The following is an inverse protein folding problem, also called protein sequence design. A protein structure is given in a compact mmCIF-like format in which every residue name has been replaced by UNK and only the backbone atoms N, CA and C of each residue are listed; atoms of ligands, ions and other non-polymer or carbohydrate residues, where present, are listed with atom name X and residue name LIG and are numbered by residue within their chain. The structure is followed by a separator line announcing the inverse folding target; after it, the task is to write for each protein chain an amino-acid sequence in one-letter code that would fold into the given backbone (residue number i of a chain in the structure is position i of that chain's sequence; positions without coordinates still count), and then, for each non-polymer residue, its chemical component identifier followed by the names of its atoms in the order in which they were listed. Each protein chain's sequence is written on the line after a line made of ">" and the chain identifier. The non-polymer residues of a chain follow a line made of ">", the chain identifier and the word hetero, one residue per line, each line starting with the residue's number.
data_IF_508867824832
#
_entry.id   IF_508867824832
#
_cell.length_a   1.000
_cell.length_b   1.000
_cell.length_c   1.000
_cell.angle_alpha   90.00
_cell.angle_beta   90.00
_cell.angle_gamma   90.00
#
_symmetry.space_group_name_H-M   'P 1'
#
loop_
_entity.id
_entity.type
_entity.pdbx_description
1 polymer ?
#
# COMPACT_ATOMS: atom_id res chain seq x y z
N UNK A 1 26.21 -19.77 -4.91
CA UNK A 1 26.07 -19.68 -3.65
C UNK A 1 26.01 -18.35 -2.69
N UNK A 2 25.51 -17.01 -3.45
CA UNK A 2 25.86 -15.69 -3.34
C UNK A 2 24.37 -14.60 -3.25
N UNK A 3 23.72 -15.69 -3.09
CA UNK A 3 22.62 -14.59 -4.01
C UNK A 3 21.33 -14.52 -2.50
N UNK A 4 22.00 -15.10 -1.66
CA UNK A 4 21.01 -14.15 -0.04
C UNK A 4 21.83 -13.64 0.28
N UNK A 5 21.77 -12.07 -0.01
CA UNK A 5 22.12 -11.07 0.10
C UNK A 5 20.14 -10.24 0.25
N UNK A 6 19.76 -10.77 2.09
CA UNK A 6 18.54 -10.13 1.65
C UNK A 6 17.77 -8.77 1.82
N UNK A 7 18.94 -8.13 1.71
CA UNK A 7 18.64 -6.80 1.54
C UNK A 7 18.28 -5.72 -0.13
N UNK A 8 17.73 -6.65 -0.89
CA UNK A 8 17.56 -5.71 -2.38
C UNK A 8 16.20 -6.03 -2.64
N UNK A 9 15.60 -6.80 -1.83
CA UNK A 9 13.42 -6.50 -1.86
C UNK A 9 13.38 -5.33 -0.67
N UNK A 10 13.80 -4.94 0.02
CA UNK A 10 13.16 -4.11 1.09
C UNK A 10 13.31 -2.64 0.14
N UNK A 11 14.03 -1.78 -0.34
CA UNK A 11 14.74 -1.15 -1.07
C UNK A 11 13.44 -0.59 -1.52
N UNK A 12 13.15 -1.16 -2.74
CA UNK A 12 12.10 -0.41 -3.24
C UNK A 12 10.79 0.00 -2.41
N UNK A 13 10.47 -1.14 -1.69
CA UNK A 13 9.33 -0.74 -0.74
C UNK A 13 9.33 0.29 -0.04
N UNK A 14 10.68 0.54 0.69
CA UNK A 14 10.91 1.41 1.77
C UNK A 14 10.86 3.03 0.92
N UNK A 15 11.25 2.98 -0.05
CA UNK A 15 11.30 4.01 -1.26
C UNK A 15 9.89 4.61 -1.55
N UNK A 16 9.38 3.26 -2.37
CA UNK A 16 7.64 3.86 -2.18
C UNK A 16 6.89 4.41 -1.15
N UNK A 17 6.81 3.82 -0.04
CA UNK A 17 6.58 3.97 1.27
C UNK A 17 7.16 5.91 1.65
N UNK A 18 8.48 5.88 1.68
CA UNK A 18 8.75 6.81 2.11
C UNK A 18 7.84 8.07 0.99
N UNK A 19 8.48 7.80 -0.41
CA UNK A 19 7.71 8.81 -1.36
C UNK A 19 6.23 8.85 -1.21
N UNK A 20 5.39 8.13 -0.88
CA UNK A 20 3.99 8.03 -0.13
C UNK A 20 4.04 9.34 1.22
N UNK A 21 4.65 8.50 1.71
CA UNK A 21 5.09 9.84 3.18
C UNK A 21 5.40 11.51 2.57
N UNK A 22 6.26 11.92 2.10
CA UNK A 22 6.56 12.98 1.46
C UNK A 22 5.80 13.17 0.47
N UNK A 23 5.25 12.69 -0.61
CA UNK A 23 3.80 13.34 -0.88
C UNK A 23 2.66 13.81 -0.22
N UNK A 24 2.43 13.00 0.98
CA UNK A 24 1.07 13.42 1.48
C UNK A 24 1.39 14.79 2.59
N UNK A 25 2.61 14.78 3.02
CA UNK A 25 3.82 15.57 3.76
C UNK A 25 3.43 16.98 2.81
N UNK A 26 3.74 16.80 1.72
CA UNK A 26 3.57 18.06 0.93
C UNK A 26 2.25 18.60 0.01
N UNK A 27 1.58 17.53 0.01
CA UNK A 27 -0.31 17.51 -0.31
C UNK A 27 -0.72 18.27 1.11
N UNK A 28 -0.45 17.92 2.24
CA UNK A 28 -0.83 18.53 3.72
C UNK A 28 -0.35 20.26 3.30
N UNK A 29 0.70 20.51 3.47
CA UNK A 29 1.41 22.16 3.53
C UNK A 29 0.83 22.84 2.27
N UNK A 30 0.14 22.10 0.81
CA UNK A 30 0.16 22.68 0.00
C UNK A 30 -1.41 23.51 0.30
N UNK A 31 -2.01 22.25 0.77
CA UNK A 31 -3.57 22.64 1.11
C UNK A 31 -3.41 23.74 2.59
N UNK A 32 -2.89 23.37 3.45
CA UNK A 32 -2.54 24.69 4.44
C UNK A 32 -2.43 25.65 3.74
N UNK A 33 -1.23 25.57 3.14
CA UNK A 33 -0.74 27.22 2.40
C UNK A 33 -1.98 27.85 1.31
N UNK A 34 -2.70 27.12 0.52
CA UNK A 34 -3.37 28.04 -0.24
C UNK A 34 -5.05 28.10 0.17
N UNK A 35 -4.97 28.14 1.34
CA UNK A 35 -6.80 28.48 1.99
C UNK A 35 -7.73 27.37 1.40
N UNK A 36 -7.63 26.69 0.50
CA UNK A 36 -8.14 25.50 -0.06
C UNK A 36 -9.63 25.08 0.85
N UNK A 37 -8.86 24.91 1.46
CA UNK A 37 -9.77 24.37 2.31
C UNK A 37 -10.49 25.96 3.27
N UNK A 38 -11.92 26.13 2.31
CA UNK A 38 -12.38 26.86 3.17
C UNK A 38 -13.58 25.94 4.04
N UNK A 39 -13.85 25.66 5.63
CA UNK A 39 -14.05 24.65 6.46
C UNK A 39 -15.41 24.67 5.48
N UNK A 40 -16.00 23.35 4.54
CA UNK A 40 -17.86 23.40 4.62
C UNK A 40 -17.78 22.78 5.93
N UNK A 41 -19.06 23.10 6.19
CA UNK A 41 -19.79 22.79 7.93
C UNK A 41 -19.59 21.27 8.02
N UNK A 42 -19.09 20.53 7.50
CA UNK A 42 -19.26 18.70 7.61
C UNK A 42 -18.21 18.54 8.19
N UNK A 43 -16.83 19.12 7.02
CA UNK A 43 -15.75 18.25 7.63
C UNK A 43 -14.94 18.96 8.67
N UNK A 44 -15.20 20.69 9.17
CA UNK A 44 -14.28 21.16 10.01
C UNK A 44 -14.59 20.70 11.18
N UNK A 45 -15.64 19.72 11.52
CA UNK A 45 -15.67 19.31 13.05
C UNK A 45 -14.74 17.81 12.83
N UNK A 46 -14.55 16.97 12.25
CA UNK A 46 -13.48 16.25 11.77
C UNK A 46 -12.39 16.38 12.23
N UNK A 47 -11.62 17.58 11.05
CA UNK A 47 -10.57 18.20 11.25
C UNK A 47 -9.93 18.90 12.38
N UNK A 48 -10.87 19.70 13.21
CA UNK A 48 -10.27 20.05 14.22
C UNK A 48 -9.67 19.63 15.37
N UNK A 49 -9.95 18.26 15.39
CA UNK A 49 -9.28 17.14 16.10
C UNK A 49 -7.90 16.71 15.95
N UNK A 50 -6.98 16.66 16.36
CA UNK A 50 -5.67 16.06 16.21
C UNK A 50 -5.36 14.76 15.32
N UNK A 51 -6.51 14.22 16.52
CA UNK A 51 -6.56 12.61 15.85
C UNK A 51 -7.00 11.91 14.97
N UNK A 52 -8.14 12.58 14.80
CA UNK A 52 -8.84 12.69 13.19
C UNK A 52 -7.67 13.03 12.26
N UNK A 53 -6.72 14.05 12.35
CA UNK A 53 -6.19 14.53 11.72
C UNK A 53 -4.87 13.35 11.29
N UNK A 54 -4.18 12.47 12.40
CA UNK A 54 -3.24 11.36 12.37
C UNK A 54 -4.22 10.85 11.48
N UNK A 55 -5.44 10.30 11.74
CA UNK A 55 -6.03 8.91 10.85
C UNK A 55 -6.06 9.26 9.84
N UNK A 56 -6.32 10.95 9.18
CA UNK A 56 -6.55 11.12 8.10
C UNK A 56 -5.51 11.49 7.12
N UNK A 57 -4.09 11.61 7.49
CA UNK A 57 -2.82 11.77 7.11
C UNK A 57 -2.29 10.44 7.12
N UNK A 58 -2.91 8.99 8.03
CA UNK A 58 -2.21 7.74 7.81
C UNK A 58 -2.87 7.01 6.42
N UNK A 59 -4.17 7.30 6.29
CA UNK A 59 -4.91 7.23 5.36
C UNK A 59 -4.97 7.60 3.62
N UNK A 60 -4.23 9.06 4.08
CA UNK A 60 -3.52 9.63 2.74
C UNK A 60 -1.98 8.89 2.30
N UNK A 61 -1.77 8.42 3.28
CA UNK A 61 0.21 7.79 2.79
C UNK A 61 -0.48 6.21 2.17
N UNK A 62 -1.67 5.64 2.80
CA UNK A 62 -1.99 4.37 2.24
C UNK A 62 -2.79 4.68 0.76
N UNK A 63 -3.23 6.06 0.97
CA UNK A 63 -4.03 6.16 -0.70
C UNK A 63 -2.64 6.60 -1.95
N UNK A 64 -1.65 6.96 -1.61
CA UNK A 64 -0.72 7.59 -2.53
C UNK A 64 -0.03 6.30 -2.33
N UNK A 65 -0.26 5.33 -1.95
CA UNK A 65 0.91 4.22 -1.86
C UNK A 65 -0.04 2.97 -2.68
N UNK A 66 -0.75 2.94 -2.93
CA UNK A 66 -2.15 2.10 -3.58
C UNK A 66 -2.05 2.69 -4.88
N UNK A 67 -2.21 4.20 -5.08
CA UNK A 67 -1.64 4.67 -6.44
C UNK A 67 -0.26 4.55 -7.03
N UNK A 68 0.27 4.76 -6.70
CA UNK A 68 1.65 4.33 -7.12
C UNK A 68 1.94 2.49 -7.28
N UNK A 69 1.57 1.77 -6.30
CA UNK A 69 1.58 0.47 -6.36
C UNK A 69 0.21 0.15 -7.93
N UNK A 70 -1.08 0.75 -8.06
CA UNK A 70 -2.01 0.93 -9.09
C UNK A 70 -1.13 1.20 -10.22
N UNK A 71 -0.33 2.40 -10.25
CA UNK A 71 -0.10 2.74 -12.12
C UNK A 71 0.93 2.05 -12.36
N UNK A 72 1.45 1.57 -11.49
CA UNK A 72 3.34 0.80 -11.45
C UNK A 72 2.38 -0.77 -12.55
N UNK A 73 1.36 -1.14 -11.55
CA UNK A 73 0.98 -2.36 -12.12
C UNK A 73 -0.17 -1.95 -13.94
N UNK A 74 -0.29 -0.97 -13.94
CA UNK A 74 -1.22 -0.51 -15.07
C UNK A 74 -0.02 -0.73 -16.62
N UNK A 75 1.33 -0.42 -15.83
CA UNK A 75 2.18 0.27 -17.30
C UNK A 75 2.50 -1.33 -17.38
N UNK A 76 2.78 -2.41 -16.34
CA UNK A 76 3.41 -4.13 -16.62
C UNK A 76 2.07 -4.73 -17.21
N UNK A 77 0.72 -4.19 -16.89
CA UNK A 77 -0.13 -4.98 -17.70
C UNK A 77 0.10 -4.66 -19.00
N UNK A 78 0.38 -3.59 -19.40
CA UNK A 78 0.06 -3.36 -20.96
C UNK A 78 1.44 -3.96 -21.84
N UNK A 79 2.55 -3.79 -21.30
CA UNK A 79 3.45 -4.18 -21.75
C UNK A 79 3.73 -5.74 -21.64
N UNK A 80 3.06 -6.27 -20.86
CA UNK A 80 2.84 -7.88 -20.79
C UNK A 80 2.03 -8.41 -21.88
N UNK A 81 0.92 -7.50 -21.98
CA UNK A 81 0.09 -7.91 -23.27
C UNK A 81 0.34 -7.75 -24.72
N UNK A 82 1.54 -6.59 -25.14
CA UNK A 82 2.10 -6.24 -26.14
C UNK A 82 3.13 -7.43 -26.12
N UNK A 83 3.86 -8.15 -25.18
CA UNK A 83 4.69 -8.98 -25.55
C UNK A 83 3.69 -10.81 -25.70
N UNK A 84 2.44 -10.52 -25.17
CA UNK A 84 1.67 -11.32 -25.76
C UNK A 84 1.51 -11.50 -27.39
N UNK A 85 1.22 -10.09 -28.10
CA UNK A 85 1.29 -10.27 -29.21
C UNK A 85 2.14 -10.31 -30.26
N UNK A 86 3.19 -10.26 -29.86
CA UNK A 86 4.88 -10.17 -30.19
C UNK A 86 4.94 -11.57 -31.09
N UNK A 87 5.45 -12.35 -32.18
CA UNK A 87 5.63 -13.29 -32.65
C UNK A 87 7.13 -13.83 -32.24
N UNK A 88 7.95 -13.64 -31.24
CA UNK A 88 9.38 -14.01 -31.15
C UNK A 88 9.99 -13.76 -29.44
N UNK A 89 9.65 -14.66 -28.77
CA UNK A 89 10.20 -15.19 -27.42
C UNK A 89 11.57 -14.59 -27.00
N UNK A 90 12.64 -14.48 -28.01
CA UNK A 90 13.81 -15.81 -27.46
C UNK A 90 15.10 -14.56 -27.64
N UNK A 91 14.84 -13.14 -28.26
CA UNK A 91 15.28 -12.04 -28.41
C UNK A 91 14.80 -11.09 -27.02
N UNK A 92 13.96 -11.15 -26.49
CA UNK A 92 13.17 -10.16 -25.56
C UNK A 92 13.39 -9.81 -24.78
N UNK A 93 14.29 -10.28 -23.75
CA UNK A 93 14.77 -9.99 -22.32
C UNK A 93 15.72 -8.98 -22.70
N UNK A 94 17.07 -8.73 -23.34
CA UNK A 94 18.25 -8.19 -23.36
C UNK A 94 18.52 -6.65 -24.06
N UNK A 95 17.37 -6.55 -24.83
CA UNK A 95 17.70 -5.86 -25.93
C UNK A 95 16.67 -4.18 -25.38
N UNK A 96 15.49 -4.76 -24.54
CA UNK A 96 14.23 -3.72 -24.14
C UNK A 96 14.60 -3.34 -23.27
N UNK A 97 15.74 -3.86 -22.07
CA UNK A 97 15.97 -3.43 -20.73
C UNK A 97 16.84 -1.88 -21.20
N UNK A 98 17.75 -1.76 -22.39
CA UNK A 98 18.62 -0.11 -22.83
C UNK A 98 17.43 0.43 -23.19
N UNK A 99 16.40 0.17 -23.77
CA UNK A 99 15.77 1.05 -24.24
C UNK A 99 14.47 1.44 -23.45
N UNK A 100 13.98 0.94 -22.01
CA UNK A 100 13.13 1.21 -21.80
C UNK A 100 13.21 2.44 -20.85
N UNK A 101 11.97 3.35 -21.15
CA UNK A 101 11.66 4.90 -20.69
C UNK A 101 12.25 4.55 -19.01
N UNK A 102 12.44 6.13 -18.54
CA UNK A 102 12.43 6.04 -17.04
C UNK A 102 11.37 5.65 -16.31
N UNK A 103 10.33 6.03 -16.75
CA UNK A 103 9.04 5.74 -15.65
C UNK A 103 8.62 4.46 -15.87
N UNK A 104 8.98 3.61 -17.02
CA UNK A 104 8.56 2.06 -17.06
C UNK A 104 9.94 1.53 -15.93
N UNK A 105 11.10 1.62 -15.64
CA UNK A 105 11.92 1.09 -14.78
C UNK A 105 11.85 1.73 -13.55
N UNK A 106 11.52 3.26 -13.12
CA UNK A 106 10.53 3.63 -11.94
C UNK A 106 9.41 2.74 -11.58
N UNK A 107 8.54 2.26 -12.68
CA UNK A 107 7.70 1.58 -12.01
C UNK A 107 8.00 0.47 -11.58
N UNK A 108 8.88 -0.41 -12.56
CA UNK A 108 9.17 -1.70 -12.04
C UNK A 108 9.91 -1.67 -10.88
N UNK A 109 10.58 -0.60 -10.46
CA UNK A 109 11.42 -0.97 -9.21
C UNK A 109 10.40 -0.25 -8.10
N UNK A 110 9.13 0.50 -8.19
CA UNK A 110 8.24 0.77 -7.40
C UNK A 110 7.38 -0.41 -6.97
N UNK A 111 7.15 -1.14 -8.21
CA UNK A 111 6.46 -2.44 -7.89
C UNK A 111 7.43 -3.51 -7.70
N UNK A 112 8.58 -3.03 -6.92
CA UNK A 112 9.75 -4.44 -7.01
C UNK A 112 9.69 -5.20 -7.68
N UNK A 113 8.70 -5.30 -8.73
CA UNK A 113 9.15 -6.73 -9.92
C UNK A 113 10.39 -6.27 -10.60
N UNK A 114 11.70 -6.05 -9.80
CA UNK A 114 13.23 -5.85 -10.03
C UNK A 114 13.31 -7.25 -11.36
N UNK A 115 13.09 -7.08 -12.06
CA UNK A 115 13.20 -8.11 -13.60
C UNK A 115 14.06 -9.18 -13.00
N UNK A 116 13.86 -10.23 -12.55
CA UNK A 116 15.05 -11.08 -12.13
C UNK A 116 15.16 -11.99 -13.33
N UNK A 117 14.57 -11.48 -14.52
CA UNK A 117 14.94 -12.29 -16.04
C UNK A 117 15.88 -11.92 -16.48
N UNK A 118 16.41 -10.78 -16.10
CA UNK A 118 18.02 -10.93 -16.22
C UNK A 118 18.47 -12.16 -15.35
N UNK A 119 18.31 -12.37 -13.99
CA UNK A 119 19.35 -13.29 -13.46
C UNK A 119 18.55 -14.80 -14.03
N UNK A 120 17.83 -14.81 -14.29
CA UNK A 120 17.14 -16.19 -15.02
C UNK A 120 17.68 -16.32 -15.98
N UNK A 121 17.56 -15.54 -17.03
CA UNK A 121 18.88 -15.63 -18.49
C UNK A 121 20.05 -15.99 -18.45
N UNK A 122 20.88 -15.67 -16.89
CA UNK A 122 22.21 -15.89 -16.29
C UNK A 122 22.24 -16.80 -15.81
N UNK A 123 21.47 -17.43 -14.55
CA UNK A 123 21.16 -18.80 -14.70
C UNK A 123 20.75 -20.06 -15.71
N UNK A 124 19.88 -19.43 -16.24
CA UNK A 124 19.75 -20.82 -17.09
C UNK A 124 20.82 -20.84 -18.79
N UNK A 125 21.34 -19.70 -18.66
CA UNK A 125 22.69 -19.51 -19.21
C UNK A 125 24.13 -20.79 -18.13
N UNK A 126 24.05 -20.92 -17.04
CA UNK A 126 24.79 -21.33 -16.28
C UNK A 126 24.13 -22.81 -16.51
N UNK A 127 23.19 -22.91 -16.80
CA UNK A 127 22.58 -24.41 -16.28
C UNK A 127 22.21 -24.98 -17.87
N UNK A 128 22.36 -24.76 -18.39
CA UNK A 128 22.35 -24.65 -20.23
C UNK A 128 24.03 -25.77 -19.93
N UNK A 129 25.33 -25.60 -18.75
CA UNK A 129 26.20 -25.34 -19.11
C UNK A 129 26.46 -27.24 -18.39
N UNK A 130 24.87 -27.68 -17.53
CA UNK A 130 24.74 -28.80 -16.74
C UNK A 130 23.86 -29.35 -17.09
N UNK A 131 23.93 -30.61 -17.48
CA UNK A 131 23.63 -31.61 -18.09
C UNK A 131 22.03 -31.89 -18.04
N UNK A 132 21.34 -31.36 -17.31
CA UNK A 132 20.08 -31.69 -16.72
C UNK A 132 19.37 -30.42 -15.81
N UNK A 133 18.59 -29.13 -16.91
CA UNK A 133 17.42 -28.18 -16.02
C UNK A 133 16.25 -29.17 -16.10
N UNK A 134 15.95 -29.52 -14.94
CA UNK A 134 14.37 -29.90 -14.59
C UNK A 134 13.64 -28.57 -14.35
N UNK A 135 12.79 -28.13 -15.96
CA UNK A 135 12.17 -26.75 -15.91
C UNK A 135 10.92 -26.80 -14.77
N UNK A 136 10.61 -28.12 -14.17
CA UNK A 136 10.12 -28.04 -13.41
C UNK A 136 10.03 -26.84 -12.17
N UNK A 137 11.29 -27.48 -11.51
CA UNK A 137 11.98 -26.89 -10.68
C UNK A 137 12.32 -25.56 -10.89
N UNK A 138 13.01 -24.87 -11.72
CA UNK A 138 12.95 -23.71 -11.70
C UNK A 138 11.50 -22.85 -12.06
N UNK A 139 10.53 -23.22 -12.47
CA UNK A 139 9.46 -22.56 -12.49
C UNK A 139 9.01 -22.44 -11.29
N UNK A 140 9.00 -23.82 -10.13
CA UNK A 140 8.59 -23.73 -8.91
C UNK A 140 9.55 -22.30 -7.89
N UNK A 141 10.71 -22.19 -8.63
CA UNK A 141 11.60 -21.62 -7.71
C UNK A 141 11.31 -20.41 -7.78
N UNK A 142 10.69 -20.00 -9.15
CA UNK A 142 10.23 -18.19 -9.55
C UNK A 142 9.24 -18.09 -9.14
N UNK A 143 8.34 -19.00 -8.63
CA UNK A 143 6.98 -18.78 -8.10
C UNK A 143 7.05 -18.47 -6.71
N UNK A 144 7.54 -19.30 -6.27
CA UNK A 144 7.85 -19.14 -4.72
C UNK A 144 8.68 -18.07 -4.19
N UNK A 145 9.38 -17.13 -5.40
CA UNK A 145 10.45 -16.05 -5.04
C UNK A 145 9.30 -14.60 -5.10
N UNK A 146 8.39 -14.75 -6.23
CA UNK A 146 7.57 -13.93 -6.26
C UNK A 146 6.55 -14.02 -5.41
N UNK A 147 5.99 -14.94 -4.90
CA UNK A 147 4.96 -14.63 -3.67
C UNK A 147 4.95 -14.22 -2.68
N UNK A 148 6.57 -14.15 -2.29
CA UNK A 148 6.94 -13.59 -1.22
C UNK A 148 7.00 -11.98 -1.69
N UNK A 149 7.14 -11.96 -2.59
CA UNK A 149 7.36 -10.36 -3.30
C UNK A 149 5.82 -9.85 -3.20
N UNK A 150 4.79 -9.75 -3.60
CA UNK A 150 3.80 -10.00 -3.21
C UNK A 150 2.95 -9.54 -2.18
N UNK A 151 3.56 -10.80 -1.27
CA UNK A 151 3.30 -10.71 0.71
C UNK A 151 4.16 -9.10 1.33
N UNK A 152 5.11 -8.71 0.65
CA UNK A 152 6.03 -7.95 1.15
C UNK A 152 5.23 -6.51 0.69
N UNK A 153 4.90 -6.27 -0.84
CA UNK A 153 4.29 -4.88 -1.55
C UNK A 153 2.88 -5.06 -0.99
N UNK A 154 2.22 -5.95 0.08
CA UNK A 154 0.66 -6.16 0.29
C UNK A 154 0.85 -5.34 1.89
N UNK A 155 2.30 -6.03 2.22
CA UNK A 155 1.81 -5.40 3.80
C UNK A 155 1.84 -4.00 4.13
N UNK A 156 2.03 -3.05 3.73
CA UNK A 156 2.15 -1.72 4.05
C UNK A 156 0.31 -1.22 3.99
N UNK A 157 -0.52 -1.78 2.91
CA UNK A 157 -1.97 -1.80 3.06
C UNK A 157 -2.66 -2.86 3.92
N UNK A 158 -2.25 -4.09 3.82
CA UNK A 158 -2.72 -4.62 4.93
C UNK A 158 -2.30 -4.59 6.27
N UNK A 159 -1.56 -4.03 6.68
CA UNK A 159 -1.02 -3.35 8.19
C UNK A 159 -2.01 -2.13 8.69
N UNK A 160 -2.05 -1.47 7.01
CA UNK A 160 -3.21 -0.11 7.27
C UNK A 160 -4.83 -0.78 7.43
N UNK A 161 -5.04 -1.93 6.99
CA UNK A 161 -6.31 -2.19 7.13
C UNK A 161 -6.41 -3.05 8.77
N UNK A 162 -5.77 -3.02 9.45
CA UNK A 162 -5.86 -3.52 10.60
C UNK A 162 -5.69 -2.55 11.80
N UNK A 163 -4.54 -1.29 11.27
CA UNK A 163 -4.17 -0.08 12.28
C UNK A 163 -5.11 0.94 12.49
N UNK A 164 -6.01 1.01 11.01
CA UNK A 164 -6.95 2.32 10.38
C UNK A 164 -7.95 2.24 12.03
N UNK A 165 -8.59 1.00 12.35
CA UNK A 165 -9.60 0.87 13.26
C UNK A 165 -9.43 0.78 14.64
N UNK A 166 -8.19 0.28 14.82
CA UNK A 166 -7.63 0.92 16.36
C UNK A 166 -7.29 1.97 16.42
N UNK A 167 -6.47 2.93 15.41
CA UNK A 167 -7.00 3.96 15.89
C UNK A 167 -8.23 4.92 15.88
N UNK A 168 -9.07 4.51 15.54
CA UNK A 168 -10.57 5.15 15.67
C UNK A 168 -10.23 4.39 17.32
N UNK A 169 -10.67 2.92 17.68
CA UNK A 169 -10.60 2.39 19.35
C UNK A 169 -10.11 3.20 20.18
N UNK A 170 -8.24 3.81 19.91
CA UNK A 170 -7.43 4.98 20.56
C UNK A 170 -8.57 6.34 20.80
N UNK A 171 -8.84 6.63 19.70
CA UNK A 171 -9.49 7.79 19.70
C UNK A 171 -11.27 7.28 20.55
N UNK A 172 -11.77 6.50 20.58
CA UNK A 172 -12.84 6.68 21.67
C UNK A 172 -12.71 6.13 23.01
N UNK A 173 -11.33 5.72 23.22
CA UNK A 173 -10.83 5.39 25.10
C UNK A 173 -10.38 6.87 25.01
N UNK A 174 -9.84 8.02 24.10
CA UNK A 174 -9.49 9.06 24.89
C UNK A 174 -10.67 10.17 25.27
N UNK A 175 -11.40 10.11 24.22
CA UNK A 175 -12.48 10.61 24.40
C UNK A 175 -13.69 10.37 25.30
N UNK A 176 -13.49 9.31 25.65
CA UNK A 176 -14.60 8.51 26.92
C UNK A 176 -13.48 9.23 28.81
N UNK A 177 -12.30 8.60 28.08
CA UNK A 177 -11.74 9.39 29.70
C UNK A 177 -11.82 10.93 29.96
N UNK A 178 -11.57 11.51 28.86
CA UNK A 178 -11.77 13.34 29.10
C UNK A 178 -13.25 13.56 29.23
N UNK A 179 -14.74 12.86 28.93
CA UNK A 179 -15.75 12.39 29.07
C UNK A 179 -15.82 11.91 30.71
N UNK A 180 -15.31 11.22 31.17
CA UNK A 180 -15.44 11.02 32.48
C UNK A 180 -14.46 11.78 33.49
N UNK A 181 -13.84 12.91 33.51
CA UNK A 181 -12.88 13.47 34.07
C UNK A 181 -13.63 14.79 34.04
N UNK A 182 -14.65 15.39 32.68
CA UNK A 182 -15.38 16.22 33.05
C UNK A 182 -16.63 16.34 33.77
N UNK A 183 -16.64 14.97 33.92
CA UNK A 183 -17.66 14.61 35.47
C UNK A 183 -17.70 14.85 36.49
N UNK A 184 -16.51 14.75 36.71
CA UNK A 184 -15.90 14.73 38.43
C UNK A 184 -16.29 16.03 38.77
N UNK A 185 -16.38 17.42 38.73
CA UNK A 185 -17.00 18.62 39.31
C UNK A 185 -18.10 18.66 39.86
N UNK A 186 -18.70 17.89 38.92
CA UNK A 186 -20.16 17.52 38.89
C UNK A 186 -20.78 17.09 40.45
N UNK A 187 -20.27 15.82 40.48
CA UNK A 187 -20.21 15.04 41.86
C UNK A 187 -19.78 15.48 43.04
N UNK A 188 -18.85 16.65 42.77
CA UNK A 188 -18.65 17.43 43.89
C UNK A 188 -19.56 19.15 44.29
N UNK A 189 -20.24 19.18 43.44
CA UNK A 189 -20.91 20.53 43.20
C UNK A 189 -22.48 19.99 43.90
N UNK A 190 -23.03 20.85 44.99
CA UNK A 190 -23.88 20.25 46.23
C UNK A 190 -24.99 21.48 45.87
N UNK A 191 -24.46 22.54 44.63
CA UNK A 191 -25.21 23.56 44.38
C UNK A 191 -25.30 24.20 42.87
N UNK A 192 -26.56 24.52 42.38
CA UNK A 192 -26.85 25.42 40.78
C UNK A 192 -26.51 24.43 39.58
N UNK A 193 -28.13 24.52 39.14
CA UNK A 193 -28.26 23.71 38.11
C UNK A 193 -27.55 24.51 36.52
N UNK A 194 -26.77 25.48 36.24
CA UNK A 194 -26.10 25.90 35.53
C UNK A 194 -24.30 25.31 35.50
N UNK A 195 -24.39 24.99 36.83
CA UNK A 195 -22.88 24.10 36.79
C UNK A 195 -22.97 22.59 36.22
N UNK A 196 -23.95 22.01 36.47
CA UNK A 196 -24.61 20.97 35.68
C UNK A 196 -24.94 20.77 34.45
N UNK A 197 -25.23 21.92 33.89
CA UNK A 197 -25.84 21.91 32.09
C UNK A 197 -24.32 22.29 31.52
N UNK A 198 -23.10 22.99 32.26
CA UNK A 198 -22.08 23.07 31.66
C UNK A 198 -21.27 22.10 31.73
N UNK A 199 -21.07 21.24 32.98
CA UNK A 199 -20.38 19.83 33.32
C UNK A 199 -21.00 18.73 31.77
N UNK A 200 -22.49 19.09 31.86
CA UNK A 200 -23.02 18.43 30.62
C UNK A 200 -22.48 18.19 28.91
N UNK A 201 -22.39 19.83 28.93
CA UNK A 201 -22.28 19.85 27.45
C UNK A 201 -20.75 19.47 27.45
N UNK A 202 -19.80 19.87 27.87
CA UNK A 202 -18.17 19.20 28.10
C UNK A 202 -18.54 18.04 27.89
N UNK A 203 -19.19 16.91 28.47
CA UNK A 203 -19.23 15.55 28.80
C UNK A 203 -20.01 15.04 27.46
N UNK A 204 -20.99 15.51 26.61
CA UNK A 204 -21.48 15.37 25.64
C UNK A 204 -20.36 16.03 24.09
N UNK A 205 -19.57 17.37 24.53
CA UNK A 205 -18.32 17.33 23.44
C UNK A 205 -17.50 16.40 23.41
N UNK A 206 -16.70 15.83 24.52
CA UNK A 206 -15.83 14.91 24.16
C UNK A 206 -16.57 13.43 23.76
N UNK A 207 -17.42 12.93 24.37
CA UNK A 207 -18.04 12.00 23.48
C UNK A 207 -18.21 12.38 22.03
N UNK A 208 -18.34 13.21 21.73
CA UNK A 208 -19.05 13.47 20.00
C UNK A 208 -17.34 12.72 19.58
N UNK A 209 -16.49 13.40 20.17
CA UNK A 209 -14.90 13.67 19.54
C UNK A 209 -14.82 11.74 19.18
N UNK A 210 -15.11 11.00 20.90
CA UNK A 210 -14.87 9.78 20.56
C UNK A 210 -15.36 8.55 19.36
N UNK A 211 -17.10 9.20 19.26
CA UNK A 211 -17.37 8.83 18.39
C UNK A 211 -16.97 9.36 16.54
N UNK A 212 -17.12 10.58 16.60
CA UNK A 212 -16.33 11.54 15.43
C UNK A 212 -15.07 10.15 14.98
N UNK A 213 -14.11 10.01 15.79
CA UNK A 213 -12.73 9.73 15.80
C UNK A 213 -13.03 7.95 14.67
N UNK A 214 -13.95 7.66 15.96
CA UNK A 214 -14.18 6.23 14.97
C UNK A 214 -14.91 6.09 13.80
N UNK A 215 -15.75 7.15 13.92
CA UNK A 215 -16.78 7.06 12.24
C UNK A 215 -15.59 7.48 11.55
N UNK A 216 -14.34 8.25 11.04
CA UNK A 216 -13.85 8.62 10.19
C UNK A 216 -13.23 7.22 9.75
N UNK A 217 -12.24 6.63 11.36
CA UNK A 217 -11.82 5.38 11.15
C UNK A 217 -12.19 4.00 10.12
N UNK A 218 -13.13 4.18 10.50
CA UNK A 218 -13.81 2.74 10.19
C UNK A 218 -14.86 3.02 8.30
N UNK A 219 -15.10 4.85 8.16
CA UNK A 219 -15.31 5.22 6.89
C UNK A 219 -14.10 5.16 6.16
N UNK A 220 -12.88 5.25 6.50
CA UNK A 220 -11.49 5.08 5.71
C UNK A 220 -10.80 3.64 5.28
N UNK A 221 -11.15 2.62 6.52
CA UNK A 221 -10.67 1.61 6.18
C UNK A 221 -11.70 1.07 5.11
N UNK A 222 -13.07 0.96 5.04
CA UNK A 222 -13.56 0.76 4.26
C UNK A 222 -12.92 1.03 2.70
N UNK A 223 -12.39 2.15 2.38
CA UNK A 223 -11.87 2.30 1.41
C UNK A 223 -10.50 1.57 0.92
N UNK A 224 -9.52 1.60 2.09
CA UNK A 224 -8.45 1.18 2.07
C UNK A 224 -8.59 -0.29 1.99
N UNK A 225 -9.61 -1.37 2.36
CA UNK A 225 -9.78 -2.40 2.21
C UNK A 225 -10.24 -2.67 0.60
N UNK A 226 -11.09 -1.83 0.25
CA UNK A 226 -11.64 -1.76 -1.26
C UNK A 226 -10.34 -1.68 -2.04
N UNK A 227 -9.52 -0.94 -2.00
CA UNK A 227 -8.07 -0.58 -2.51
C UNK A 227 -7.24 -1.53 -2.52
N UNK A 228 -7.04 -2.69 -1.45
CA UNK A 228 -6.39 -3.61 -1.09
C UNK A 228 -7.00 -4.74 -2.09
N UNK A 229 -8.11 -5.03 -2.04
CA UNK A 229 -8.85 -6.25 -3.08
C UNK A 229 -9.13 -5.51 -4.68
N UNK A 230 -8.83 -4.32 -5.20
CA UNK A 230 -8.26 -4.49 -6.35
C UNK A 230 -7.17 -3.81 -6.81
N UNK A 231 -5.91 -3.82 -5.25
CA UNK A 231 -4.75 -4.28 -6.62
C UNK A 231 -4.23 -5.54 -6.08
N UNK A 232 -4.82 -6.03 -5.05
CA UNK A 232 -4.63 -8.27 -5.15
C UNK A 232 -5.56 -8.70 -6.24
N UNK A 233 -6.66 -8.45 -6.76
CA UNK A 233 -7.04 -8.94 -7.85
C UNK A 233 -6.22 -8.40 -9.31
N UNK A 234 -5.71 -6.93 -9.39
CA UNK A 234 -4.58 -6.87 -10.81
C UNK A 234 -3.08 -7.30 -10.04
N UNK A 235 -2.95 -8.01 -9.29
CA UNK A 235 -1.52 -8.73 -9.07
C UNK A 235 -1.91 -10.43 -9.82
N UNK A 236 -2.80 -10.87 -9.21
CA UNK A 236 -3.67 -12.76 -9.69
C UNK A 236 -3.62 -12.22 -10.70
N UNK A 237 -4.41 -11.58 -11.37
CA UNK A 237 -4.34 -11.37 -13.18
C UNK A 237 -2.75 -11.31 -13.92
N UNK A 238 -2.21 -10.36 -13.41
CA UNK A 238 -0.71 -10.16 -13.90
C UNK A 238 -0.35 -11.69 -13.64
N UNK A 239 -0.21 -12.62 -13.15
CA UNK A 239 0.78 -13.75 -12.08
C UNK A 239 0.26 -14.54 -12.75
N UNK A 240 -0.63 -14.93 -13.41
CA UNK A 240 -1.18 -15.73 -14.08
C UNK A 240 -0.97 -16.10 -15.55
N UNK A 241 -1.43 -14.54 -15.91
CA UNK A 241 -0.57 -14.61 -17.29
C UNK A 241 0.90 -14.13 -17.57
N UNK A 242 1.94 -13.88 -16.43
CA UNK A 242 3.28 -14.47 -16.84
C UNK A 242 3.26 -16.06 -16.56
N UNK A 243 2.71 -16.71 -15.54
CA UNK A 243 2.72 -18.25 -15.79
C UNK A 243 2.86 -18.86 -17.10
N UNK A 244 2.11 -18.32 -17.72
CA UNK A 244 1.86 -18.49 -19.08
C UNK A 244 2.72 -18.54 -19.97
N UNK A 245 3.34 -17.16 -19.89
CA UNK A 245 4.48 -16.83 -20.39
C UNK A 245 5.84 -17.84 -20.23
N UNK A 246 6.41 -17.84 -19.02
CA UNK A 246 7.22 -19.01 -18.19
C UNK A 246 7.41 -20.06 -18.69
N UNK A 247 6.27 -20.91 -18.58
CA UNK A 247 6.14 -22.21 -19.43
C UNK A 247 6.46 -22.32 -20.57
N UNK A 248 5.67 -21.49 -21.62
CA UNK A 248 5.82 -21.32 -22.93
C UNK A 248 7.08 -21.26 -23.26
N UNK A 249 8.01 -20.36 -22.70
CA UNK A 249 9.46 -19.92 -22.90
C UNK A 249 10.41 -21.43 -22.42
N UNK A 250 10.30 -22.12 -21.44
CA UNK A 250 11.02 -23.39 -21.16
C UNK A 250 10.75 -24.39 -22.27
N UNK A 251 9.24 -24.61 -22.08
CA UNK A 251 9.37 -25.60 -23.28
C UNK A 251 9.69 -25.51 -24.50
N UNK A 252 9.89 -24.44 -25.45
CA UNK A 252 10.31 -24.06 -26.15
C UNK A 252 12.11 -24.57 -26.15
N UNK A 253 12.53 -24.14 -25.46
CA UNK A 253 13.93 -24.54 -25.20
C UNK A 253 14.23 -25.82 -24.62
N UNK A 254 13.36 -26.55 -24.22
CA UNK A 254 13.64 -27.80 -23.84
C UNK A 254 13.53 -29.20 -25.05
N UNK A 255 13.29 -28.23 -26.58
CA UNK A 255 12.79 -28.97 -27.27
C UNK A 255 13.96 -28.91 -28.37
N UNK A 256 14.92 -28.33 -28.09
CA UNK A 256 16.33 -27.82 -28.79
C UNK A 256 17.79 -28.52 -28.19
#
# INVERSE_FOLDING_TARGET
>A
MRLLNGNISIRPLVVATLLAILVTLSFYQLIGRYHLWEPSPPFDRYLSTPLCVFIFLAFLVLFFYFLFQWVALQIVDKYLLEQMTAKSTADLGREYYTKAPFLYRLAMYLSARDLQLDHISDHLNELKNDNDPDPDFYANQLMSLRQRHFKECMSPLEFGTSALPLGGFIGTVYGISLAIEAFEPLLQSTQKGDALAESMTMVLSHLSIAFDTTLIALCLVLFVMLMTIAVKSKWQRIDMVYENVVWRTLKNHSNH
#
